data_IF_252752580534
#
_entry.id   IF_252752580534
#
_cell.length_a   1.000
_cell.length_b   1.000
_cell.length_c   1.000
_cell.angle_alpha   90.00
_cell.angle_beta   90.00
_cell.angle_gamma   90.00
#
_symmetry.space_group_name_H-M   'P 1'
#
loop_
_entity.id
_entity.type
_entity.pdbx_description
1 polymer ?
#
# COMPACT_ATOMS: atom_id res chain seq x y z
N UNK A 1 17.33 -12.92 19.55
CA UNK A 1 17.04 -12.05 18.37
C UNK A 1 17.30 -10.49 18.80
N UNK A 2 19.13 -11.10 17.86
CA UNK A 2 19.79 -9.71 17.56
C UNK A 2 20.71 -10.02 16.42
N UNK A 3 20.09 -11.36 15.40
CA UNK A 3 21.34 -11.42 14.74
C UNK A 3 20.89 -10.59 13.12
N UNK A 4 19.23 -10.17 12.98
CA UNK A 4 19.03 -9.47 11.68
C UNK A 4 19.19 -8.39 11.43
N UNK A 5 19.73 -7.54 13.15
CA UNK A 5 20.47 -6.22 12.48
C UNK A 5 21.53 -5.70 12.02
N UNK A 6 21.99 -6.93 11.19
CA UNK A 6 23.56 -6.96 10.66
C UNK A 6 23.74 -6.78 9.17
N UNK A 7 22.29 -6.68 8.12
CA UNK A 7 21.88 -6.57 7.14
C UNK A 7 21.63 -5.44 6.58
N UNK A 8 20.97 -4.46 7.49
CA UNK A 8 20.07 -2.98 7.45
C UNK A 8 21.37 -1.93 7.74
N UNK A 9 21.65 -0.97 6.88
CA UNK A 9 22.28 0.44 7.23
C UNK A 9 20.96 1.50 6.87
N UNK A 10 21.29 1.99 8.09
CA UNK A 10 20.63 3.58 7.92
C UNK A 10 20.79 4.54 7.01
N UNK A 11 20.30 4.85 6.17
CA UNK A 11 20.45 6.21 5.45
C UNK A 11 19.05 7.42 5.39
N UNK A 12 20.06 8.91 5.34
CA UNK A 12 19.00 9.69 5.04
C UNK A 12 19.22 9.75 3.47
N UNK A 13 17.83 10.10 2.94
CA UNK A 13 17.78 10.51 1.84
C UNK A 13 16.62 11.71 1.62
N UNK A 14 17.10 12.68 0.43
CA UNK A 14 16.16 13.87 0.05
C UNK A 14 16.01 13.25 -1.31
N UNK A 15 14.10 13.10 -1.11
CA UNK A 15 13.31 12.86 -2.51
C UNK A 15 12.37 13.98 -3.10
N UNK A 16 12.32 14.15 -4.17
CA UNK A 16 10.93 14.47 -4.78
C UNK A 16 9.87 14.45 -3.74
N UNK A 17 9.10 15.39 -4.18
CA UNK A 17 7.42 15.76 -3.41
C UNK A 17 7.01 14.51 -3.86
N UNK A 18 6.81 14.36 -5.37
CA UNK A 18 6.10 13.04 -5.71
C UNK A 18 6.21 11.90 -4.88
N UNK A 19 7.95 11.62 -4.90
CA UNK A 19 8.26 10.19 -4.32
C UNK A 19 7.77 10.19 -2.74
N UNK A 20 7.98 11.46 -2.09
CA UNK A 20 7.51 10.90 -0.68
C UNK A 20 5.77 10.90 -0.75
N UNK A 21 4.86 11.50 -2.05
CA UNK A 21 3.60 11.44 -1.41
C UNK A 21 3.25 9.33 -1.81
N UNK A 22 3.99 9.25 -2.76
CA UNK A 22 4.41 7.47 -3.18
C UNK A 22 4.73 7.01 -1.94
N UNK A 23 4.93 6.96 -0.82
CA UNK A 23 5.91 6.39 0.19
C UNK A 23 4.64 6.57 1.01
N UNK A 24 4.31 7.94 1.30
CA UNK A 24 2.71 7.83 2.23
C UNK A 24 1.86 7.22 2.29
N UNK A 25 1.54 6.80 0.43
CA UNK A 25 0.33 6.49 0.24
C UNK A 25 0.67 4.92 0.27
N UNK A 26 1.97 4.00 0.27
CA UNK A 26 2.09 2.83 0.77
C UNK A 26 1.87 2.41 2.03
N UNK A 27 1.96 3.31 2.98
CA UNK A 27 1.95 3.22 4.15
C UNK A 27 0.01 3.34 4.66
N UNK A 28 -0.40 4.52 3.83
CA UNK A 28 -2.19 4.52 4.22
C UNK A 28 -2.76 3.65 3.59
N UNK A 29 -2.21 2.89 2.71
CA UNK A 29 -3.00 1.69 2.49
C UNK A 29 -2.37 0.16 2.50
N UNK A 30 -1.71 0.44 3.90
CA UNK A 30 -0.78 -0.62 4.51
C UNK A 30 -0.19 -1.46 3.46
N UNK A 31 0.12 -1.03 2.31
CA UNK A 31 0.74 -2.30 1.52
C UNK A 31 2.45 -2.18 1.80
N UNK A 32 3.03 -1.42 2.77
CA UNK A 32 3.87 -0.85 3.67
C UNK A 32 3.72 -0.45 5.26
N UNK A 33 4.14 -1.34 6.09
CA UNK A 33 4.16 -1.63 7.61
C UNK A 33 4.87 0.06 7.81
N UNK A 34 5.20 0.67 7.13
CA UNK A 34 6.38 2.33 7.30
C UNK A 34 7.30 2.41 6.47
N UNK A 35 7.76 3.96 6.45
CA UNK A 35 8.01 4.47 5.62
C UNK A 35 9.39 3.99 4.87
N UNK A 36 10.44 3.57 5.93
CA UNK A 36 11.77 2.73 5.66
C UNK A 36 11.20 1.27 4.72
N UNK A 37 9.99 0.57 4.96
CA UNK A 37 9.55 -0.55 3.99
C UNK A 37 9.26 0.03 2.69
N UNK A 38 8.81 1.13 3.11
CA UNK A 38 7.73 1.80 1.70
C UNK A 38 8.79 2.22 0.46
N UNK A 39 10.18 2.85 0.98
CA UNK A 39 11.55 2.98 0.61
C UNK A 39 12.11 2.44 -0.03
N UNK A 40 12.26 0.95 0.49
CA UNK A 40 12.52 -0.13 -0.19
C UNK A 40 12.12 -1.12 -0.82
N UNK A 41 10.45 -0.79 -0.82
CA UNK A 41 9.91 -1.96 -1.68
C UNK A 41 9.85 -0.42 -3.24
N UNK A 42 9.78 0.53 -3.16
CA UNK A 42 10.52 1.49 -3.96
C UNK A 42 11.42 1.30 -4.25
N UNK A 43 12.68 1.23 -3.87
CA UNK A 43 13.94 0.49 -4.63
C UNK A 43 13.92 -0.66 -5.60
N UNK A 44 13.62 -1.81 -5.12
CA UNK A 44 13.39 -2.97 -4.86
C UNK A 44 12.29 -3.07 -6.58
N UNK A 45 11.48 -2.61 -6.53
CA UNK A 45 10.57 -2.85 -7.61
C UNK A 45 10.31 -1.96 -8.80
N UNK A 46 10.93 -0.30 -8.12
CA UNK A 46 10.84 1.06 -9.17
C UNK A 46 9.34 1.20 -8.98
N UNK A 47 9.00 2.75 -9.22
CA UNK A 47 7.70 3.01 -9.55
C UNK A 47 6.58 2.84 -9.67
N UNK A 48 7.33 2.23 -11.24
CA UNK A 48 5.82 1.89 -12.00
C UNK A 48 4.88 0.86 -11.66
N UNK A 49 5.93 -0.12 -10.99
CA UNK A 49 5.15 -1.75 -10.36
C UNK A 49 4.34 -0.66 -8.83
N UNK A 50 5.24 0.17 -8.01
CA UNK A 50 4.90 0.59 -6.98
C UNK A 50 3.08 1.16 -7.39
N UNK A 51 3.21 1.96 -8.69
CA UNK A 51 1.72 2.75 -9.13
C UNK A 51 0.81 1.63 -8.92
N UNK A 52 1.10 0.61 -9.97
CA UNK A 52 0.43 -0.35 -9.94
C UNK A 52 -0.41 -0.78 -8.77
N UNK A 53 0.37 -1.61 -7.94
CA UNK A 53 -0.11 -2.05 -6.35
C UNK A 53 -1.05 -1.10 -5.64
N UNK A 54 -0.98 0.67 -5.80
CA UNK A 54 -1.40 1.49 -5.37
C UNK A 54 -2.79 1.38 -5.76
N UNK A 55 -2.70 1.06 -7.35
CA UNK A 55 -3.69 1.45 -8.01
C UNK A 55 -5.20 -0.01 -7.92
N UNK A 56 -4.48 -1.14 -7.92
CA UNK A 56 -5.19 -2.39 -7.52
C UNK A 56 -5.76 -2.12 -5.82
N UNK A 57 -4.92 -1.39 -5.03
CA UNK A 57 -5.53 -1.95 -3.31
C UNK A 57 -6.34 -1.04 -3.28
N UNK A 58 -6.42 0.31 -4.26
CA UNK A 58 -7.84 1.19 -4.20
C UNK A 58 -8.78 0.76 -4.67
N UNK A 59 -8.61 -0.15 -5.77
CA UNK A 59 -9.96 -0.26 -6.48
C UNK A 59 -10.33 -1.60 -5.08
N UNK A 60 -9.58 -2.33 -4.34
CA UNK A 60 -10.32 -3.21 -3.66
C UNK A 60 -10.83 -2.08 -2.51
N UNK A 61 -10.14 -1.55 -2.05
CA UNK A 61 -11.03 -0.53 -0.94
C UNK A 61 -12.12 -0.21 -1.75
N UNK A 62 -12.51 0.66 -3.02
CA UNK A 62 -13.45 1.18 -3.62
C UNK A 62 -14.72 0.00 -3.60
N UNK A 63 -13.85 -0.92 -4.03
CA UNK A 63 -15.21 -2.28 -4.19
C UNK A 63 -15.74 -2.74 -2.74
N UNK A 64 -15.56 -2.88 -1.58
CA UNK A 64 -15.48 -2.89 -0.09
C UNK A 64 -16.18 -1.85 0.63
N UNK A 65 -15.74 -0.80 -0.18
CA UNK A 65 -16.56 0.23 0.34
C UNK A 65 -17.86 0.24 -0.43
N UNK A 66 -18.05 -0.01 -1.33
CA UNK A 66 -19.13 -0.01 -2.13
C UNK A 66 -20.24 -0.94 -1.69
N UNK A 67 -19.81 -2.46 -1.39
CA UNK A 67 -19.76 -3.43 -0.47
C UNK A 67 -21.14 -2.88 0.62
N UNK A 68 -19.86 -2.25 1.23
CA UNK A 68 -20.36 -1.98 2.70
C UNK A 68 -21.43 -1.13 2.37
N UNK A 69 -21.46 0.00 1.88
CA UNK A 69 -22.90 1.13 1.43
C UNK A 69 -24.51 0.63 0.36
N UNK A 70 -23.68 -0.56 -0.22
CA UNK A 70 -24.99 -0.84 -0.53
C UNK A 70 -25.83 -2.34 -0.11
N UNK A 71 -25.23 -2.90 0.78
CA UNK A 71 -25.20 -4.03 1.36
C UNK A 71 -25.28 -5.15 0.09
N UNK A 72 -25.09 -6.58 0.78
CA UNK A 72 -25.43 -8.12 -0.62
C UNK A 72 -26.80 -7.65 -0.76
N UNK A 73 -27.08 -7.63 -2.25
CA UNK A 73 -28.31 -7.73 -2.78
C UNK A 73 -28.38 -9.25 -3.00
N UNK A 74 -28.98 -9.79 -1.32
CA UNK A 74 -29.88 -10.37 -1.12
C UNK A 74 -31.47 -10.02 -1.78
N UNK A 75 -31.65 -10.41 -2.66
CA UNK A 75 -33.20 -10.72 -3.68
C UNK A 75 -33.64 -12.05 -2.25
N UNK A 76 -34.74 -11.35 -1.28
CA UNK A 76 -35.46 -12.24 -0.57
C UNK A 76 -36.24 -12.83 -1.98
N UNK A 77 -36.25 -14.14 -1.97
CA UNK A 77 -37.31 -14.53 -2.85
C UNK A 77 -38.08 -14.94 -2.06
N UNK A 78 -38.69 -14.60 -1.32
CA UNK A 78 -39.88 -15.43 -1.00
C UNK A 78 -40.26 -16.33 -1.92
N UNK A 79 -40.17 -17.66 -1.51
CA UNK A 79 -40.95 -18.83 -2.14
C UNK A 79 -42.19 -19.28 -1.47
#
# INVERSE_FOLDING_TARGET
MVYLNKLSMSVTIKVKKEIAKLIDRLVELNIAKSKNEAVNLLIEYGRTEIERRIKEEEEVRNLVNKWLKECFPYEIRYF
#
